data_IF_565885847893
#
_entry.id   IF_565885847893
#
_cell.length_a   1.000
_cell.length_b   1.000
_cell.length_c   1.000
_cell.angle_alpha   90.00
_cell.angle_beta   90.00
_cell.angle_gamma   90.00
#
_symmetry.space_group_name_H-M   'P 1'
#
loop_
_entity.id
_entity.type
_entity.pdbx_description
1 polymer ?
#
# COMPACT_ATOMS: atom_id res chain seq x y z
N UNK A 1 -3.27 -6.17 5.67
CA UNK A 1 -2.98 -6.74 5.11
C UNK A 1 -3.74 -7.06 3.30
N UNK A 2 -4.53 -6.12 2.88
CA UNK A 2 -5.62 -6.39 2.13
C UNK A 2 -4.42 -5.83 0.55
N UNK A 3 -3.81 -4.23 1.01
CA UNK A 3 -3.42 -3.39 0.08
C UNK A 3 -2.06 -3.70 -0.44
N UNK A 4 -0.92 -4.87 0.29
CA UNK A 4 -0.01 -5.52 0.09
C UNK A 4 -0.27 -6.09 -1.52
N UNK A 5 -1.31 -7.46 -1.10
CA UNK A 5 -1.84 -7.94 -2.98
C UNK A 5 -2.30 -6.98 -4.08
N UNK A 6 -2.84 -5.51 -3.41
CA UNK A 6 -2.64 -4.76 -4.62
C UNK A 6 -1.35 -4.12 -5.01
N UNK A 7 -0.81 -3.68 -4.37
CA UNK A 7 0.13 -2.83 -4.59
C UNK A 7 1.16 -3.63 -5.71
N UNK A 8 1.16 -5.70 -5.42
CA UNK A 8 1.84 -6.56 -6.59
C UNK A 8 1.14 -6.55 -7.56
N UNK A 9 0.01 -6.03 -7.60
CA UNK A 9 -0.80 -5.55 -9.13
C UNK A 9 -0.45 -4.81 -9.98
N UNK A 10 0.10 -3.60 -9.13
CA UNK A 10 0.60 -2.43 -10.43
C UNK A 10 2.39 -2.16 -9.81
N UNK A 11 2.85 -2.93 -9.05
CA UNK A 11 4.52 -2.85 -8.75
C UNK A 11 4.94 -4.15 -8.59
N UNK A 12 6.44 -4.48 -8.98
CA UNK A 12 7.21 -5.52 -8.20
C UNK A 12 7.00 -5.71 -7.16
N UNK A 13 6.91 -7.21 -6.56
CA UNK A 13 7.15 -7.69 -5.50
C UNK A 13 8.66 -6.98 -4.40
N UNK A 14 8.19 -6.53 -3.46
CA UNK A 14 9.82 -5.89 -2.98
C UNK A 14 9.98 -4.94 -3.11
N UNK A 15 9.54 -3.91 -4.38
CA UNK A 15 9.88 -2.48 -4.63
C UNK A 15 9.10 -1.78 -3.96
N UNK A 16 10.07 -0.17 -4.01
CA UNK A 16 9.86 0.75 -3.39
C UNK A 16 8.46 1.36 -3.68
N UNK A 17 8.33 1.18 -5.17
CA UNK A 17 6.77 1.69 -5.17
C UNK A 17 5.79 1.09 -4.89
N UNK A 18 5.95 -0.13 -4.59
CA UNK A 18 4.94 -0.81 -3.59
C UNK A 18 5.03 -0.62 -2.20
N UNK A 19 6.02 -0.48 -1.68
CA UNK A 19 5.71 -0.09 -0.04
C UNK A 19 5.36 1.29 0.01
N UNK A 20 5.89 2.44 -1.03
CA UNK A 20 5.44 3.76 -0.85
C UNK A 20 3.59 3.71 -1.14
N UNK A 21 3.00 3.26 -2.45
CA UNK A 21 1.59 2.99 -2.59
C UNK A 21 0.79 2.73 -1.44
N UNK A 22 1.57 1.24 -0.92
CA UNK A 22 0.64 0.56 0.48
C UNK A 22 0.62 1.86 1.26
N UNK A 23 1.59 2.64 1.88
CA UNK A 23 2.37 3.44 2.89
C UNK A 23 0.90 4.35 2.52
N UNK A 24 1.21 5.00 1.46
CA UNK A 24 -0.15 6.28 1.26
C UNK A 24 -1.91 5.87 1.47
N UNK A 25 -1.67 4.46 0.71
CA UNK A 25 -3.27 4.08 0.87
C UNK A 25 -3.55 3.58 2.15
N UNK A 26 -2.21 3.20 3.26
CA UNK A 26 -2.68 2.83 4.90
C UNK A 26 -2.92 4.06 5.39
N UNK A 27 -2.26 5.79 5.17
CA UNK A 27 -2.62 6.65 5.79
C UNK A 27 -4.06 7.26 5.49
N UNK A 28 -4.26 7.03 3.89
CA UNK A 28 -5.92 8.03 3.52
C UNK A 28 -6.62 7.29 4.51
N UNK A 29 -6.53 5.37 4.58
CA UNK A 29 -7.76 4.91 5.21
C UNK A 29 -7.19 5.31 6.64
N UNK A 30 -6.72 5.67 7.33
CA UNK A 30 -6.46 5.95 8.60
C UNK A 30 -7.12 7.44 8.85
N UNK A 31 -6.86 8.17 7.49
CA UNK A 31 -7.49 9.38 7.89
C UNK A 31 -9.34 9.17 7.35
N UNK A 32 -10.15 8.32 7.46
CA UNK A 32 -11.23 7.78 7.31
C UNK A 32 -11.37 8.03 5.56
N UNK A 33 -10.81 8.16 4.24
CA UNK A 33 -10.50 8.12 3.54
C UNK A 33 -10.86 6.89 2.57
N UNK A 34 -11.35 5.95 3.34
CA UNK A 34 -11.58 4.37 2.50
C UNK A 34 -12.37 4.23 1.67
N UNK A 35 -13.15 5.65 1.14
CA UNK A 35 -14.11 5.66 -0.26
C UNK A 35 -12.97 5.77 -1.15
N UNK A 36 -12.29 7.30 -1.33
CA UNK A 36 -11.23 7.62 -2.08
C UNK A 36 -10.70 6.38 -2.83
N UNK A 37 -9.72 5.21 -1.53
CA UNK A 37 -9.18 4.55 -1.94
C UNK A 37 -9.66 3.59 -2.61
N UNK A 38 -10.99 3.06 -2.18
CA UNK A 38 -11.52 1.86 -2.94
C UNK A 38 -12.27 2.55 -4.62
N UNK A 39 -12.63 3.83 -4.50
CA UNK A 39 -12.37 4.75 -5.89
C UNK A 39 -11.42 4.53 -6.91
N UNK A 40 -9.96 4.62 -6.13
CA UNK A 40 -8.82 4.89 -6.97
C UNK A 40 -8.84 3.31 -7.49
N UNK A 41 -8.47 2.44 -6.48
CA UNK A 41 -8.85 0.89 -7.12
C UNK A 41 -9.14 0.61 -8.55
N UNK A 42 -10.72 0.87 -8.18
CA UNK A 42 -11.90 0.46 -9.52
C UNK A 42 -11.13 1.39 -10.46
N UNK A 43 -11.11 2.57 -10.71
CA UNK A 43 -10.74 3.59 -11.51
C UNK A 43 -9.29 3.38 -12.15
N UNK A 44 -8.14 2.74 -11.35
CA UNK A 44 -6.95 2.05 -12.10
C UNK A 44 -7.60 0.63 -12.97
N UNK A 45 -7.78 -0.40 -12.27
CA UNK A 45 -8.75 -1.72 -12.92
C UNK A 45 -9.68 -1.02 -14.23
N UNK A 46 -10.13 -0.09 -14.30
CA UNK A 46 -10.70 0.27 -15.61
C UNK A 46 -9.68 0.93 -16.72
N UNK A 47 -9.22 2.26 -16.32
CA UNK A 47 -8.01 3.07 -16.62
C UNK A 47 -6.89 1.91 -17.61
N UNK A 48 -6.52 1.07 -16.58
CA UNK A 48 -5.50 0.47 -17.43
C UNK A 48 -6.09 -0.28 -17.86
N UNK A 49 -7.08 -0.98 -18.17
CA UNK A 49 -7.76 -2.09 -18.91
C UNK A 49 -7.08 -3.12 -18.02
N UNK A 50 -6.94 -3.51 -16.85
CA UNK A 50 -6.69 -4.54 -16.39
C UNK A 50 -7.96 -5.89 -16.26
N UNK A 51 -7.38 -7.04 -16.64
CA UNK A 51 -7.71 -8.36 -16.73
C UNK A 51 -7.34 -9.38 -16.01
N UNK A 52 -7.98 -10.71 -15.76
CA UNK A 52 -7.53 -11.54 -15.14
C UNK A 52 -7.37 -11.60 -14.05
N UNK A 53 -6.44 -12.51 -13.54
CA UNK A 53 -5.98 -12.29 -12.00
C UNK A 53 -5.85 -11.44 -11.24
N UNK A 54 -4.87 -9.96 -11.91
CA UNK A 54 -4.87 -8.80 -11.62
C UNK A 54 -6.22 -8.21 -10.97
N UNK A 55 -6.88 -8.12 -12.36
CA UNK A 55 -8.75 -7.71 -11.65
C UNK A 55 -9.32 -8.25 -10.61
N UNK A 56 -8.93 -9.73 -10.92
CA UNK A 56 -10.01 -10.06 -9.90
C UNK A 56 -9.48 -9.86 -8.35
N UNK A 57 -8.04 -9.78 -8.28
CA UNK A 57 -6.87 -9.46 -6.96
C UNK A 57 -7.85 -7.80 -6.70
N UNK A 58 -7.14 -7.28 -7.69
CA UNK A 58 -7.61 -5.59 -7.66
C UNK A 58 -9.57 -5.44 -6.81
N UNK A 59 -10.71 -6.50 -7.52
CA UNK A 59 -11.84 -6.17 -7.39
C UNK A 59 -11.77 -6.38 -5.89
N UNK A 60 -11.28 -8.12 -5.14
CA UNK A 60 -10.91 -8.53 -3.75
C UNK A 60 -11.42 -7.36 -3.17
N UNK A 61 -9.96 -6.79 -3.38
CA UNK A 61 -9.87 -6.18 -2.27
C UNK A 61 -10.63 -4.49 -2.42
N UNK A 62 -10.72 -4.17 -3.11
CA UNK A 62 -11.75 -3.11 -3.36
C UNK A 62 -12.95 -3.26 -2.64
N UNK A 63 -13.65 -4.58 -3.04
CA UNK A 63 -14.78 -4.92 -1.89
C UNK A 63 -14.62 -4.79 -0.66
N UNK A 64 -13.01 -5.93 -0.24
CA UNK A 64 -13.11 -5.83 1.66
C UNK A 64 -13.06 -4.23 2.00
N UNK A 65 -12.51 -3.81 1.50
CA UNK A 65 -12.07 -2.24 1.87
C UNK A 65 -13.50 -1.88 2.05
N UNK A 66 -14.52 -1.95 0.76
CA UNK A 66 -15.78 -1.32 0.97
C UNK A 66 -16.70 -1.53 2.04
N UNK A 67 -16.95 -2.90 1.92
CA UNK A 67 -17.52 -3.53 3.05
C UNK A 67 -17.00 -3.29 4.29
N UNK A 68 -15.78 -3.15 4.84
CA UNK A 68 -15.14 -2.52 6.16
C UNK A 68 -15.33 -1.48 6.67
N UNK A 69 -15.50 -0.38 5.41
CA UNK A 69 -15.73 0.81 5.42
C UNK A 69 -15.83 1.64 6.88
N UNK A 70 -17.02 1.25 7.45
CA UNK A 70 -17.95 1.22 8.50
C UNK A 70 -17.28 0.92 9.32
N UNK A 71 -15.96 0.03 10.03
CA UNK A 71 -15.23 -0.42 11.06
C UNK A 71 -13.69 0.13 11.23
N UNK A 72 -13.77 0.88 9.65
CA UNK A 72 -12.05 1.64 9.33
C UNK A 72 -12.29 2.78 9.76
N UNK A 73 -13.14 2.98 10.58
CA UNK A 73 -13.76 4.86 11.14
C UNK A 73 -12.14 5.21 11.68
N UNK A 74 -10.95 5.14 11.12
CA UNK A 74 -10.13 5.17 12.63
C UNK A 74 -9.82 6.93 12.23
N UNK A 75 -10.39 7.79 11.64
CA UNK A 75 -10.42 9.14 11.88
C UNK A 75 -10.88 9.67 13.48
N UNK A 76 -12.45 8.98 13.29
CA UNK A 76 -13.22 9.20 14.53
C UNK A 76 -12.54 8.66 15.82
N UNK A 77 -11.50 7.37 15.54
CA UNK A 77 -10.93 7.05 17.06
C UNK A 77 -9.90 8.23 17.02
N UNK A 78 -9.02 8.63 16.44
CA UNK A 78 -8.02 9.44 16.07
C UNK A 78 -8.64 10.77 17.02
N UNK A 79 -9.64 11.56 16.38
CA UNK A 79 -10.10 12.52 16.99
C UNK A 79 -10.53 12.13 18.06
N UNK A 80 -10.89 11.23 18.75
CA UNK A 80 -11.47 11.03 20.37
C UNK A 80 -9.78 10.89 21.44
N UNK A 81 -9.18 11.33 20.87
CA UNK A 81 -7.56 11.28 21.32
C UNK A 81 -6.89 10.17 21.05
N UNK A 82 -7.04 9.07 20.62
CA UNK A 82 -5.58 8.42 20.72
C UNK A 82 -5.01 8.91 20.10
N UNK A 83 -3.54 9.05 20.56
CA UNK A 83 -2.79 9.85 19.93
C UNK A 83 -1.93 8.44 19.00
N UNK A 84 -2.40 8.35 17.77
CA UNK A 84 -1.87 7.91 16.66
C UNK A 84 -0.59 8.41 15.55
N UNK A 85 0.73 8.99 16.71
CA UNK A 85 1.61 9.50 15.74
C UNK A 85 1.36 9.79 14.39
N UNK A 86 0.90 10.90 13.80
CA UNK A 86 1.19 11.09 12.38
C UNK A 86 2.11 11.39 12.14
N UNK A 87 2.52 12.25 12.78
CA UNK A 87 3.73 12.74 12.71
C UNK A 87 4.99 11.25 12.66
N UNK A 88 5.22 10.51 13.77
CA UNK A 88 5.97 9.33 13.49
C UNK A 88 5.99 8.73 13.18
N UNK A 89 4.77 8.24 12.27
CA UNK A 89 4.32 7.42 11.36
C UNK A 89 4.82 7.46 9.93
N UNK A 90 4.63 8.94 9.88
CA UNK A 90 4.87 9.68 8.31
C UNK A 90 6.81 9.48 8.00
N UNK A 91 7.82 10.31 9.52
CA UNK A 91 8.91 9.73 10.15
C UNK A 91 9.47 8.66 9.84
N UNK A 92 8.89 7.78 10.58
CA UNK A 92 8.97 6.41 10.61
C UNK A 92 8.85 5.22 9.12
N UNK A 93 7.72 5.58 8.38
CA UNK A 93 7.74 5.29 7.14
C UNK A 93 8.98 5.85 6.69
N UNK A 94 9.43 7.22 6.38
CA UNK A 94 10.41 7.65 5.53
C UNK A 94 11.84 6.96 6.02
N UNK A 95 12.16 6.39 7.44
CA UNK A 95 12.96 5.85 7.76
C UNK A 95 13.12 4.96 7.50
N UNK A 96 12.19 3.53 7.47
CA UNK A 96 11.63 2.54 7.00
C UNK A 96 12.18 2.23 5.90
N UNK A 97 11.25 3.18 4.50
CA UNK A 97 12.40 2.83 3.51
C UNK A 97 13.61 3.19 3.55
N UNK A 98 14.06 4.19 4.13
CA UNK A 98 15.89 4.40 3.91
C UNK A 98 16.45 3.36 4.84
N UNK A 99 15.53 2.35 5.51
CA UNK A 99 16.63 1.44 6.38
C UNK A 99 16.36 0.03 5.24
N UNK A 100 15.29 0.42 4.52
CA UNK A 100 15.17 -0.66 3.69
C UNK A 100 15.83 -0.68 2.09
N UNK A 101 15.91 0.38 1.89
CA UNK A 101 17.35 1.02 0.53
C UNK A 101 18.69 0.68 0.92
N UNK A 102 19.07 0.67 2.56
CA UNK A 102 20.58 0.34 2.73
C UNK A 102 20.57 -1.45 2.77
N UNK A 103 19.48 -1.88 3.23
CA UNK A 103 19.25 -3.57 3.13
C UNK A 103 19.39 -4.16 1.65
N UNK A 104 18.53 -3.37 0.46
CA UNK A 104 18.46 -4.03 -0.15
C UNK A 104 19.83 -3.61 -1.47
N UNK A 105 20.63 -3.00 -0.68
CA UNK A 105 21.75 -2.59 -1.48
C UNK A 105 22.65 -3.56 -1.60
N UNK A 106 22.76 -4.52 -0.53
CA UNK A 106 23.97 -5.55 -0.37
C UNK A 106 23.96 -6.38 -1.29
N UNK A 107 23.02 -7.01 -2.20
CA UNK A 107 22.81 -8.29 -3.07
C UNK A 107 22.97 -7.88 -4.60
N UNK A 108 23.83 -7.16 -4.97
CA UNK A 108 24.72 -6.88 -6.08
C UNK A 108 25.91 -7.44 -6.08
N UNK A 109 26.30 -8.67 -5.05
CA UNK A 109 27.65 -9.35 -5.48
C UNK A 109 27.26 -10.53 -6.82
N UNK A 110 26.85 -9.88 -7.62
CA UNK A 110 27.00 -10.78 -9.08
C UNK A 110 28.38 -10.42 -9.64
N UNK A 111 29.04 -11.82 -9.32
CA UNK A 111 30.03 -12.08 -10.23
C UNK A 111 29.38 -13.28 -11.44
N UNK A 112 29.52 -12.89 -13.05
CA UNK A 112 28.69 -14.31 -13.45
C UNK A 112 29.75 -14.88 -14.05
N UNK A 113 29.03 -16.22 -13.64
CA UNK A 113 29.93 -17.75 -14.17
C UNK A 113 30.26 -17.39 -15.44
N UNK A 114 31.52 -17.59 -16.34
CA UNK A 114 31.44 -18.86 -16.89
C UNK A 114 32.68 -18.90 -18.02
N UNK A 115 33.78 -19.01 -17.62
CA UNK A 115 34.92 -19.72 -18.82
C UNK A 115 35.79 -20.49 -17.87
#
# INVERSE_FOLDING_TARGET
PPLWKAAYAFHAEGSLEADLWVLDRTLQILFGEVGQVVKGIRQSITKRRLTGPKRKTLNAVANYLYRNRTRMRYDQYLAKGWPIASGPVEGACKNLIKDRMERSANCNNWTPSSM
#
